data_IF_824986909304
#
_entry.id   IF_824986909304
#
_cell.length_a   1.000
_cell.length_b   1.000
_cell.length_c   1.000
_cell.angle_alpha   90.00
_cell.angle_beta   90.00
_cell.angle_gamma   90.00
#
_symmetry.space_group_name_H-M   'P 1'
#
loop_
_entity.id
_entity.type
_entity.pdbx_description
1 polymer ?
#
# COMPACT_ATOMS: atom_id res chain seq x y z
N UNK A 1 9.02 -0.98 3.02
CA UNK A 1 8.25 -1.07 1.75
C UNK A 1 9.61 -0.95 0.43
N UNK A 2 9.45 -1.32 -0.61
CA UNK A 2 10.45 -1.11 -2.14
C UNK A 2 9.83 -0.30 -2.38
N UNK A 3 10.71 0.59 -3.23
CA UNK A 3 10.35 1.75 -3.94
C UNK A 3 10.15 1.91 -4.60
N UNK A 4 10.01 0.71 -5.77
CA UNK A 4 8.98 0.61 -6.70
C UNK A 4 7.49 0.63 -6.59
N UNK A 5 6.98 0.09 -5.54
CA UNK A 5 5.82 0.16 -4.89
C UNK A 5 5.77 1.34 -4.21
N UNK A 6 6.10 2.44 -3.61
CA UNK A 6 6.50 3.28 -2.98
C UNK A 6 5.64 4.57 -4.51
N UNK A 7 6.68 4.17 -5.87
CA UNK A 7 6.83 4.86 -7.08
C UNK A 7 4.81 4.98 -7.37
N UNK A 8 4.96 3.54 -7.82
CA UNK A 8 3.34 3.20 -7.66
C UNK A 8 2.10 3.81 -7.29
N UNK A 9 2.26 3.49 -5.93
CA UNK A 9 1.26 4.74 -4.70
C UNK A 9 1.28 5.88 -4.64
N UNK A 10 2.62 6.17 -4.95
CA UNK A 10 2.68 7.93 -4.63
C UNK A 10 1.53 8.83 -6.19
N UNK A 11 2.24 7.67 -6.98
CA UNK A 11 1.90 8.10 -8.60
C UNK A 11 0.50 8.17 -8.78
N UNK A 12 -0.61 7.43 -8.40
CA UNK A 12 -1.87 6.93 -8.40
C UNK A 12 -2.67 7.62 -7.22
N UNK A 13 -2.16 7.70 -6.14
CA UNK A 13 -2.64 8.47 -5.31
C UNK A 13 -2.33 10.50 -5.36
N UNK A 14 -1.30 10.83 -6.17
CA UNK A 14 -0.99 12.09 -6.41
C UNK A 14 -2.17 12.45 -8.16
N UNK A 15 -2.37 11.51 -8.77
CA UNK A 15 -3.20 11.63 -9.85
C UNK A 15 -4.59 11.86 -9.24
N UNK A 16 -4.88 10.81 -8.54
CA UNK A 16 -6.03 10.60 -7.87
C UNK A 16 -7.03 11.46 -7.23
N UNK A 17 -5.66 12.39 -6.29
CA UNK A 17 -6.04 13.26 -5.25
C UNK A 17 -6.28 12.71 -3.60
N UNK A 18 -6.16 11.11 -3.91
CA UNK A 18 -6.26 10.98 -2.46
C UNK A 18 -4.98 10.90 -1.42
N UNK A 19 -5.20 10.63 0.39
CA UNK A 19 -4.01 10.95 0.78
C UNK A 19 -3.59 9.15 0.88
N UNK A 20 -3.15 9.23 1.01
CA UNK A 20 -2.18 7.96 1.68
C UNK A 20 -0.51 7.87 2.21
N UNK A 21 -0.56 7.30 3.53
CA UNK A 21 0.88 7.12 4.82
C UNK A 21 1.67 5.76 4.29
N UNK A 22 2.69 5.92 4.30
CA UNK A 22 3.65 4.88 4.64
C UNK A 22 3.92 4.50 6.45
N UNK A 23 3.38 3.01 6.69
CA UNK A 23 3.86 2.66 8.07
C UNK A 23 4.92 1.95 8.18
N UNK A 24 5.94 1.97 8.87
CA UNK A 24 7.10 1.41 9.22
C UNK A 24 6.87 0.37 10.25
N UNK A 25 6.33 -1.45 10.04
CA UNK A 25 6.35 -2.11 10.77
C UNK A 25 7.29 -2.48 11.55
N UNK A 26 8.15 -2.22 11.43
CA UNK A 26 9.73 -2.42 12.21
C UNK A 26 9.53 -1.44 13.95
N UNK A 27 8.35 -0.53 13.85
CA UNK A 27 8.30 0.00 14.81
C UNK A 27 6.77 -0.34 15.39
N UNK A 28 6.01 -1.12 14.97
CA UNK A 28 4.96 -1.74 15.62
C UNK A 28 4.87 -3.31 15.50
N UNK A 29 5.01 -3.72 16.68
CA UNK A 29 5.13 -4.72 17.21
C UNK A 29 3.78 -5.82 16.43
N UNK A 30 2.59 -4.84 16.50
CA UNK A 30 1.40 -5.45 15.49
C UNK A 30 1.28 -5.65 14.11
N UNK A 31 1.62 -4.82 13.53
CA UNK A 31 1.89 -4.69 12.83
C UNK A 31 3.01 -5.25 11.77
N UNK A 32 4.01 -5.89 12.47
CA UNK A 32 5.53 -6.63 12.44
C UNK A 32 4.73 -7.96 12.30
N UNK A 33 4.33 -8.76 13.38
CA UNK A 33 3.48 -9.64 13.64
C UNK A 33 2.34 -10.09 12.23
N UNK A 34 1.64 -9.45 12.03
CA UNK A 34 1.07 -9.79 10.70
C UNK A 34 0.92 -9.70 9.81
N UNK A 35 1.95 -8.85 9.49
CA UNK A 35 2.42 -8.14 7.43
C UNK A 35 3.65 -8.46 7.60
N UNK A 36 4.48 -8.72 8.37
CA UNK A 36 5.97 -9.42 7.67
C UNK A 36 6.48 -10.30 6.74
N UNK A 37 6.23 -11.20 6.33
CA UNK A 37 6.09 -11.95 5.67
C UNK A 37 5.59 -12.18 4.31
N UNK A 38 4.63 -10.46 4.03
CA UNK A 38 3.36 -10.14 3.14
C UNK A 38 4.15 -8.64 2.40
N UNK A 39 5.11 -8.35 3.21
CA UNK A 39 5.88 -6.72 2.48
C UNK A 39 6.09 -6.79 0.88
N UNK A 40 5.52 -5.57 -0.01
CA UNK A 40 4.88 -4.53 0.93
C UNK A 40 3.67 -4.79 0.70
N UNK A 41 2.62 -4.70 2.24
CA UNK A 41 1.50 -4.60 1.61
C UNK A 41 0.93 -3.38 1.60
N UNK A 42 -0.33 -3.24 1.01
CA UNK A 42 -1.24 -1.96 0.83
C UNK A 42 -2.64 -2.42 1.16
N UNK A 43 -2.63 -1.60 2.13
CA UNK A 43 -3.87 -1.19 2.59
C UNK A 43 -4.79 -0.15 1.83
N UNK A 44 -6.54 -0.49 1.74
CA UNK A 44 -7.41 0.47 1.11
C UNK A 44 -8.87 0.36 2.34
N UNK A 45 -8.87 1.67 2.60
CA UNK A 45 -10.05 1.55 3.62
C UNK A 45 -9.76 0.68 5.13
N UNK A 46 -8.36 0.47 5.22
CA UNK A 46 -8.39 -0.51 6.20
C UNK A 46 -8.40 -1.74 5.68
N UNK A 47 -8.59 -2.47 4.46
CA UNK A 47 -8.85 -3.36 4.18
C UNK A 47 -7.53 -3.81 3.16
N UNK A 48 -7.09 -5.36 3.39
CA UNK A 48 -5.93 -5.43 2.89
C UNK A 48 -6.05 -5.87 1.03
N UNK A 49 -5.67 -4.94 -0.06
CA UNK A 49 -5.87 -4.75 -1.01
C UNK A 49 -4.90 -5.77 -1.92
N UNK A 50 -3.39 -5.49 -1.36
CA UNK A 50 -2.27 -6.18 -2.20
C UNK A 50 -1.28 -6.32 -1.51
N UNK A 51 -0.60 -7.67 -1.45
CA UNK A 51 1.02 -7.94 -0.90
C UNK A 51 2.01 -8.32 -2.13
N UNK A 52 3.35 -8.23 -2.15
CA UNK A 52 4.45 -8.43 -2.88
C UNK A 52 4.22 -7.44 -3.95
N UNK A 53 3.51 -7.05 -5.15
CA UNK A 53 3.38 -6.56 -6.24
C UNK A 53 2.24 -5.43 -6.16
N UNK A 54 2.66 -3.96 -6.24
CA UNK A 54 1.22 -3.48 -6.45
C UNK A 54 1.63 -3.06 -8.02
N UNK A 55 0.40 -3.55 -8.40
CA UNK A 55 -0.59 -2.86 -9.64
C UNK A 55 -0.93 -1.96 -9.47
N UNK A 56 -0.85 -0.96 -10.51
CA UNK A 56 -1.12 0.42 -11.00
C UNK A 56 -2.56 0.53 -11.53
N UNK A 57 -2.65 -0.09 -12.40
CA UNK A 57 -4.25 -0.33 -12.85
C UNK A 57 -5.10 -1.21 -12.33
N UNK A 58 -5.28 -1.68 -10.95
CA UNK A 58 -5.51 -2.21 -10.31
C UNK A 58 -5.87 -1.90 -8.60
N UNK A 59 -4.83 -0.60 -8.47
CA UNK A 59 -5.03 -0.06 -7.50
C UNK A 59 -5.94 1.06 -7.84
N UNK A 60 -5.73 1.63 -8.84
CA UNK A 60 -6.32 2.95 -9.63
C UNK A 60 -7.69 2.45 -9.28
N UNK A 61 -8.38 1.59 -10.27
CA UNK A 61 -9.54 0.64 -9.93
C UNK A 61 -10.51 1.20 -8.27
N UNK A 62 -9.88 -0.04 -7.59
CA UNK A 62 -10.19 -0.03 -5.90
C UNK A 62 -10.34 1.42 -5.44
N UNK A 63 -9.59 2.34 -5.94
CA UNK A 63 -9.81 3.77 -5.11
C UNK A 63 -11.01 4.52 -6.19
N UNK A 64 -11.17 4.09 -7.22
CA UNK A 64 -12.09 4.82 -8.08
C UNK A 64 -13.45 4.45 -7.75
N UNK A 65 -13.49 3.37 -7.21
CA UNK A 65 -15.01 2.45 -7.14
C UNK A 65 -15.29 2.23 -8.38
#
# INVERSE_FOLDING_TARGET
MCDDAREVIAGVCGELGVAWEEKDITRDEALHKEYWEQIPVVLVDGEQHTFWRVDEGRLRRELQG
#
